data_IF_465981542264
#
_entry.id   IF_465981542264
#
_cell.length_a   1.000
_cell.length_b   1.000
_cell.length_c   1.000
_cell.angle_alpha   90.00
_cell.angle_beta   90.00
_cell.angle_gamma   90.00
#
_symmetry.space_group_name_H-M   'P 1'
#
loop_
_entity.id
_entity.type
_entity.pdbx_description
1 polymer ?
#
# COMPACT_ATOMS: atom_id res chain seq x y z
N UNK A 1 -0.16 -7.73 -12.03
CA UNK A 1 -0.19 -6.35 -11.31
C UNK A 1 0.34 -5.41 -12.22
N UNK A 2 -0.45 -4.20 -12.16
CA UNK A 2 0.04 -2.63 -13.05
C UNK A 2 0.06 -1.22 -11.63
N UNK A 3 0.52 -0.64 -12.40
CA UNK A 3 0.87 0.56 -11.74
C UNK A 3 -0.30 0.91 -11.67
N UNK A 4 -0.67 1.14 -10.82
CA UNK A 4 -2.20 2.36 -9.96
C UNK A 4 -3.53 1.14 -9.51
N UNK A 5 -3.35 -0.20 -9.80
CA UNK A 5 -4.17 -0.95 -9.45
C UNK A 5 -4.14 -0.97 -7.61
N UNK A 6 -5.00 -1.53 -7.24
CA UNK A 6 -5.42 -1.70 -5.71
C UNK A 6 -5.71 -3.19 -5.41
N UNK A 7 -4.70 -3.39 -4.70
CA UNK A 7 -5.16 -5.10 -3.98
C UNK A 7 -5.04 -5.13 -2.56
N UNK A 8 -6.00 -5.65 -2.13
CA UNK A 8 -5.29 -6.11 -0.16
C UNK A 8 -4.35 -7.25 0.26
N UNK A 9 -3.83 -6.34 0.67
CA UNK A 9 -2.29 -6.99 1.14
C UNK A 9 -2.59 -7.67 2.62
N UNK A 10 -2.06 -8.62 2.89
CA UNK A 10 -0.78 -9.01 4.58
C UNK A 10 0.05 -9.03 4.52
N UNK A 11 -0.17 -7.42 5.77
CA UNK A 11 1.63 -7.13 6.09
C UNK A 11 1.63 -7.45 7.10
N UNK A 12 1.55 -8.88 7.66
CA UNK A 12 2.17 -9.89 8.83
C UNK A 12 3.48 -10.23 8.11
N UNK A 13 4.37 -10.75 8.87
CA UNK A 13 4.51 -10.28 10.17
C UNK A 13 5.41 -8.71 10.42
N UNK A 14 5.09 -7.88 10.90
CA UNK A 14 5.49 -6.02 10.79
C UNK A 14 6.98 -6.25 12.07
N UNK A 15 7.87 -5.81 11.94
CA UNK A 15 8.83 -5.40 13.45
C UNK A 15 8.18 -4.02 13.14
N UNK A 16 8.23 -3.65 14.79
CA UNK A 16 8.05 -2.01 15.33
C UNK A 16 6.97 -1.30 14.90
N UNK A 17 7.45 -0.30 14.36
CA UNK A 17 6.31 1.29 13.83
C UNK A 17 5.87 0.57 12.19
N UNK A 18 6.13 -0.47 11.87
CA UNK A 18 5.77 -0.76 10.41
C UNK A 18 3.64 -0.91 10.59
N UNK A 19 3.62 -0.66 9.21
CA UNK A 19 2.23 -0.54 9.10
C UNK A 19 1.97 -2.55 8.68
N UNK A 20 0.36 -2.75 9.86
CA UNK A 20 0.14 -3.79 10.24
C UNK A 20 -1.23 -4.83 9.25
N UNK A 21 -0.95 -5.64 9.51
CA UNK A 21 -2.59 -6.26 9.21
C UNK A 21 -3.01 -6.46 7.77
N UNK A 22 -4.16 -6.77 7.23
CA UNK A 22 -4.83 -6.56 5.96
C UNK A 22 -5.35 -5.60 5.78
N UNK A 23 -5.15 -4.97 4.31
CA UNK A 23 -5.48 -3.18 4.32
C UNK A 23 -4.78 -3.04 2.89
N UNK A 24 -5.74 -2.36 2.32
CA UNK A 24 -5.96 -1.96 1.30
C UNK A 24 -3.88 -1.47 0.41
N UNK A 25 -3.65 -1.86 -0.76
CA UNK A 25 -2.51 -0.86 -0.83
C UNK A 25 -2.34 -0.93 -2.74
N UNK A 26 -1.67 0.61 -2.66
CA UNK A 26 -1.83 0.48 -4.12
C UNK A 26 -0.51 0.70 -5.07
N UNK A 27 -0.28 -0.41 -5.93
CA UNK A 27 0.99 -0.74 -6.75
C UNK A 27 1.64 0.75 -7.22
N UNK A 28 2.36 1.32 -7.29
CA UNK A 28 3.82 2.59 -8.02
C UNK A 28 4.66 2.08 -8.42
N UNK A 29 5.54 0.92 -8.24
CA UNK A 29 6.04 0.17 -9.45
C UNK A 29 5.52 0.42 -10.50
N UNK A 30 6.74 0.29 -11.87
CA UNK A 30 6.04 0.14 -12.61
C UNK A 30 6.24 -0.89 -13.51
N UNK A 31 5.33 -1.25 -14.81
CA UNK A 31 4.24 -2.38 -15.00
C UNK A 31 5.79 -3.41 -15.46
N UNK A 32 7.03 -3.10 -16.14
CA UNK A 32 8.23 -3.75 -16.45
C UNK A 32 8.73 -4.11 -15.43
N UNK A 33 8.88 -3.77 -13.88
CA UNK A 33 9.42 -4.18 -13.08
C UNK A 33 8.82 -5.72 -12.76
N UNK A 34 7.10 -5.20 -12.63
CA UNK A 34 6.11 -6.41 -11.61
C UNK A 34 6.06 -7.09 -12.71
N UNK A 35 6.64 -7.41 -13.91
CA UNK A 35 6.59 -8.08 -15.11
C UNK A 35 8.01 -9.34 -14.76
N UNK A 36 8.97 -8.42 -14.13
CA UNK A 36 10.64 -8.97 -14.41
C UNK A 36 10.64 -9.96 -12.95
N UNK A 37 10.07 -9.03 -11.88
CA UNK A 37 10.32 -9.44 -10.47
C UNK A 37 9.02 -10.00 -9.17
N UNK A 38 9.87 -10.43 -8.80
CA UNK A 38 8.82 -11.47 -7.63
C UNK A 38 8.02 -10.52 -6.65
N UNK A 39 9.21 -9.34 -6.84
CA UNK A 39 8.48 -8.04 -5.70
C UNK A 39 8.19 -6.75 -6.23
N UNK A 40 7.15 -6.01 -5.71
CA UNK A 40 6.70 -5.00 -6.13
C UNK A 40 6.59 -4.08 -5.00
N UNK A 41 6.67 -2.83 -5.42
CA UNK A 41 6.87 -1.58 -4.63
C UNK A 41 4.99 -1.12 -4.66
N UNK A 42 4.60 -0.87 -3.42
CA UNK A 42 3.22 -0.72 -3.09
C UNK A 42 3.30 0.17 -1.73
N UNK A 43 2.15 1.17 -2.04
CA UNK A 43 2.23 1.90 -0.83
C UNK A 43 0.25 1.62 -0.23
N UNK A 44 0.58 1.45 1.06
CA UNK A 44 -0.54 0.83 2.30
C UNK A 44 -1.81 1.95 2.12
N UNK A 45 -2.72 2.18 2.22
CA UNK A 45 -3.48 2.29 3.01
C UNK A 45 -4.32 2.71 4.38
N UNK A 46 -4.29 3.77 5.38
CA UNK A 46 -4.54 3.64 6.15
C UNK A 46 -6.00 4.54 6.55
N UNK A 47 -6.81 4.45 6.94
CA UNK A 47 -7.75 5.26 7.10
C UNK A 47 -7.48 6.85 7.87
N UNK A 48 -7.80 7.60 7.21
CA UNK A 48 -7.94 9.04 7.64
C UNK A 48 -8.91 9.74 8.41
N UNK A 49 -9.16 10.17 9.52
CA UNK A 49 -9.59 10.93 10.67
C UNK A 49 -9.75 12.41 10.60
N UNK A 50 -11.20 13.39 10.81
CA UNK A 50 -10.70 14.18 10.56
C UNK A 50 -10.35 15.07 11.27
N UNK A 51 -9.83 15.94 11.20
CA UNK A 51 -8.88 16.84 12.05
C UNK A 51 -7.29 15.88 12.35
N UNK A 52 -6.96 15.76 11.31
CA UNK A 52 -5.74 14.71 11.69
C UNK A 52 -4.71 15.89 10.47
N UNK A 53 -3.42 16.09 10.96
CA UNK A 53 -2.50 17.13 9.78
C UNK A 53 -2.00 16.07 8.93
N UNK A 54 -2.05 16.30 8.05
CA UNK A 54 -1.48 15.65 6.94
C UNK A 54 -0.37 15.95 6.21
N UNK A 55 0.78 14.89 6.27
CA UNK A 55 2.20 15.30 6.51
C UNK A 55 2.27 14.89 5.09
N UNK A 56 3.70 15.85 4.97
CA UNK A 56 4.16 15.73 3.30
C UNK A 56 4.56 14.69 2.21
N UNK A 57 4.32 13.07 3.02
CA UNK A 57 4.84 12.13 2.82
C UNK A 57 2.99 11.22 2.26
N UNK A 58 2.05 11.97 2.57
CA UNK A 58 0.62 11.52 3.10
C UNK A 58 -0.06 12.07 1.94
N UNK A 59 -0.65 11.55 1.26
CA UNK A 59 -1.77 12.11 0.41
C UNK A 59 -3.43 11.31 0.73
N UNK A 60 -4.16 12.19 0.57
CA UNK A 60 -5.35 12.09 0.91
C UNK A 60 -6.31 11.40 0.05
N UNK A 61 -6.73 10.30 0.00
CA UNK A 61 -8.23 10.21 -1.22
C UNK A 61 -9.20 10.14 -0.86
N UNK A 62 -10.05 10.96 -1.81
CA UNK A 62 -11.56 10.90 -1.69
C UNK A 62 -12.30 10.07 -1.34
N UNK A 63 -11.93 9.02 -1.80
CA UNK A 63 -12.77 8.21 -2.43
C UNK A 63 -13.53 7.25 -1.22
N UNK A 64 -12.61 7.35 0.23
CA UNK A 64 -13.36 6.57 1.13
C UNK A 64 -12.56 6.94 2.74
N UNK A 65 -12.03 8.39 2.55
CA UNK A 65 -11.34 8.89 3.47
C UNK A 65 -10.13 8.51 3.79
N UNK A 66 -9.16 7.86 2.97
CA UNK A 66 -8.07 6.96 2.96
C UNK A 66 -6.73 7.80 3.04
N UNK A 67 -5.56 7.65 4.27
CA UNK A 67 -4.55 8.30 3.59
C UNK A 67 -3.63 7.25 3.33
N UNK A 68 -2.59 7.26 2.62
CA UNK A 68 -1.85 6.64 1.97
C UNK A 68 -0.29 7.31 2.75
N UNK A 69 0.43 6.04 3.35
CA UNK A 69 1.43 5.93 4.00
C UNK A 69 2.32 5.13 3.43
N UNK A 70 4.07 5.29 3.61
CA UNK A 70 5.20 4.98 3.58
C UNK A 70 5.45 3.41 2.32
N UNK A 71 6.12 4.13 1.51
CA UNK A 71 6.53 2.74 0.34
C UNK A 71 7.11 1.62 1.03
N UNK A 72 6.05 0.24 1.01
CA UNK A 72 6.54 -0.95 1.09
C UNK A 72 6.85 -1.82 0.15
N UNK A 73 7.82 -2.75 0.05
CA UNK A 73 8.46 -3.64 -0.64
C UNK A 73 7.15 -4.83 -0.55
N UNK A 74 6.72 -5.58 -1.44
CA UNK A 74 5.97 -6.69 -0.87
C UNK A 74 5.84 -8.19 -2.02
N UNK A 75 5.96 -9.33 -1.81
CA UNK A 75 6.40 -10.09 -2.44
C UNK A 75 4.61 -10.54 -3.43
N UNK A 76 4.96 -11.17 -4.19
CA UNK A 76 3.54 -11.51 -4.92
C UNK A 76 2.73 -12.58 -3.84
N UNK A 77 3.18 -12.90 -2.84
CA UNK A 77 2.28 -13.84 -2.02
C UNK A 77 1.64 -13.23 -0.66
N UNK A 78 2.17 -11.89 -0.63
CA UNK A 78 0.98 -10.86 0.50
C UNK A 78 0.52 -10.73 -0.25
N UNK A 79 -0.24 -10.76 -1.24
CA UNK A 79 -1.71 -10.24 -1.83
C UNK A 79 -2.44 -11.20 -1.82
N UNK A 80 -3.44 -11.07 -1.60
CA UNK A 80 -4.82 -12.09 -1.40
C UNK A 80 -5.58 -11.67 -2.44
N UNK A 81 -5.25 -13.06 -3.33
CA UNK A 81 -6.05 -13.11 -4.51
C UNK A 81 -7.99 -12.59 -4.26
N UNK A 82 -8.28 -12.23 -5.10
CA UNK A 82 -10.06 -12.20 -4.99
C UNK A 82 -10.37 -13.31 -5.81
#
# INVERSE_FOLDING_TARGET
MKRGDVFDARLDPTEGSEQAGNRPVIIVSRNAINAASSVVLSVPCTTYREGRRIYPSQLLIRACCISVEAITELGFKDFSEK
#
